data_IF_471328614262
#
_entry.id   IF_471328614262
#
_cell.length_a   1.000
_cell.length_b   1.000
_cell.length_c   1.000
_cell.angle_alpha   90.00
_cell.angle_beta   90.00
_cell.angle_gamma   90.00
#
_symmetry.space_group_name_H-M   'P 1'
#
loop_
_entity.id
_entity.type
_entity.pdbx_description
1 polymer ?
#
# COMPACT_ATOMS: atom_id res chain seq x y z
N UNK A 1 27.21 13.60 25.28
CA UNK A 1 25.01 13.86 25.27
C UNK A 1 25.17 14.77 24.20
N UNK A 2 25.42 15.40 23.47
CA UNK A 2 25.21 16.36 22.32
C UNK A 2 25.16 15.82 21.02
N UNK A 3 26.12 14.51 20.70
CA UNK A 3 26.12 13.82 19.50
C UNK A 3 25.19 13.19 19.53
N UNK A 4 24.70 12.30 20.53
CA UNK A 4 24.03 10.94 20.96
C UNK A 4 22.41 11.69 20.47
N UNK A 5 22.39 12.85 21.12
CA UNK A 5 20.58 13.76 20.68
C UNK A 5 20.52 13.99 19.19
N UNK A 6 21.72 14.46 18.23
CA UNK A 6 21.65 14.60 16.96
C UNK A 6 21.16 13.19 16.05
N UNK A 7 22.14 12.03 16.43
CA UNK A 7 21.90 10.88 15.56
C UNK A 7 20.34 10.66 15.98
N UNK A 8 19.80 10.69 16.97
CA UNK A 8 18.31 10.26 17.49
C UNK A 8 17.60 10.86 16.31
N UNK A 9 17.55 12.37 16.66
CA UNK A 9 16.27 13.45 15.63
C UNK A 9 17.36 12.73 14.38
N UNK A 10 18.19 12.81 13.67
CA UNK A 10 18.22 12.09 12.56
C UNK A 10 17.58 10.88 12.32
N UNK A 11 17.57 10.01 12.90
CA UNK A 11 17.04 8.77 12.69
C UNK A 11 15.46 8.85 13.13
N UNK A 12 14.64 9.78 13.59
CA UNK A 12 13.67 10.53 13.77
C UNK A 12 12.88 10.85 12.60
N UNK A 13 13.86 12.10 11.79
CA UNK A 13 13.22 12.55 10.35
C UNK A 13 13.54 11.59 9.45
N UNK A 14 14.75 10.43 9.43
CA UNK A 14 14.31 8.94 8.42
C UNK A 14 13.28 8.18 8.53
N UNK A 15 12.91 8.27 9.38
CA UNK A 15 11.92 7.09 9.77
C UNK A 15 10.44 8.20 9.60
N UNK A 16 10.20 9.63 9.78
CA UNK A 16 9.60 10.28 9.49
C UNK A 16 9.02 10.51 7.60
N UNK A 17 10.32 10.03 7.36
CA UNK A 17 10.20 10.41 5.13
C UNK A 17 10.23 8.94 5.07
N UNK A 18 10.36 7.70 5.30
CA UNK A 18 9.98 6.60 4.88
C UNK A 18 8.62 6.83 5.03
N UNK A 19 8.05 6.66 6.52
CA UNK A 19 6.47 6.40 6.47
C UNK A 19 5.60 7.15 5.84
N UNK A 20 6.33 8.91 4.99
CA UNK A 20 5.44 9.62 3.64
C UNK A 20 5.72 8.74 2.98
N UNK A 21 6.38 7.95 2.65
CA UNK A 21 6.98 6.98 1.13
C UNK A 21 6.00 5.98 1.54
N UNK A 22 5.34 5.51 2.99
CA UNK A 22 4.48 4.50 3.07
C UNK A 22 3.28 4.69 2.43
N UNK A 23 2.87 6.10 3.24
CA UNK A 23 1.72 6.35 2.91
C UNK A 23 1.43 6.89 1.31
N UNK A 24 2.39 7.71 0.55
CA UNK A 24 2.10 7.81 -0.74
C UNK A 24 1.97 6.54 -1.54
N UNK A 25 2.44 4.68 -0.85
CA UNK A 25 2.31 3.78 -1.62
C UNK A 25 0.78 3.19 -1.82
N UNK A 26 0.57 3.38 0.09
CA UNK A 26 -0.81 3.18 -0.04
C UNK A 26 -2.18 3.67 -0.45
N UNK A 27 -1.26 4.58 -1.38
CA UNK A 27 -2.83 5.48 -2.48
C UNK A 27 -2.48 5.01 -3.23
N UNK A 28 -1.33 4.69 -3.88
CA UNK A 28 -1.58 4.54 -5.20
C UNK A 28 -1.87 2.85 -4.78
N UNK A 29 -1.63 2.27 -4.04
CA UNK A 29 -1.69 0.89 -3.97
C UNK A 29 -3.70 0.75 -4.08
N UNK A 30 -4.24 1.57 -3.57
CA UNK A 30 -6.02 1.96 -3.42
C UNK A 30 -6.47 1.94 -4.76
N UNK A 31 -5.72 3.49 -5.30
CA UNK A 31 -6.02 3.68 -6.90
C UNK A 31 -5.80 2.21 -7.39
N UNK A 32 -4.89 1.64 -7.24
CA UNK A 32 -4.67 0.78 -8.51
C UNK A 32 -5.82 -0.60 -8.25
N UNK A 33 -6.36 -0.80 -7.07
CA UNK A 33 -7.15 -1.99 -6.70
C UNK A 33 -8.40 -1.25 -6.80
N UNK A 34 -8.90 0.31 -7.39
CA UNK A 34 -9.89 0.47 -7.22
C UNK A 34 -10.45 0.52 -9.48
N UNK A 35 -9.31 0.74 -9.31
CA UNK A 35 -8.64 0.99 -11.11
C UNK A 35 -9.37 -0.93 -11.50
N UNK A 36 -8.56 -1.84 -10.75
CA UNK A 36 -9.05 -3.38 -10.90
C UNK A 36 -10.16 -3.92 -11.02
N UNK A 37 -10.69 -2.92 -10.04
CA UNK A 37 -12.03 -3.60 -9.38
C UNK A 37 -13.19 -3.16 -10.58
N UNK A 38 -13.14 -1.51 -10.95
CA UNK A 38 -13.87 -1.23 -12.41
C UNK A 38 -13.71 -2.18 -13.71
N UNK A 39 -12.58 -2.27 -13.94
CA UNK A 39 -12.09 -3.00 -14.84
C UNK A 39 -12.28 -4.92 -14.99
N UNK A 40 -12.36 -5.22 -13.38
CA UNK A 40 -13.32 -6.76 -13.41
C UNK A 40 -15.03 -6.53 -13.56
N UNK A 41 -15.75 -5.17 -13.84
CA UNK A 41 -17.06 -5.05 -13.68
C UNK A 41 -17.42 -4.85 -15.04
N UNK A 42 -16.22 -4.27 -15.68
CA UNK A 42 -16.09 -3.67 -17.08
C UNK A 42 -16.45 -5.48 -17.92
N UNK A 43 -15.25 -6.32 -17.23
CA UNK A 43 -15.22 -7.64 -18.07
C UNK A 43 -16.89 -8.60 -17.48
N UNK A 44 -17.13 -8.46 -16.35
CA UNK A 44 -18.31 -8.99 -15.86
C UNK A 44 -19.53 -8.84 -16.80
N UNK A 45 -19.61 -7.27 -17.22
CA UNK A 45 -20.61 -6.85 -18.86
C UNK A 45 -20.25 -7.38 -19.50
N UNK A 46 -19.20 -7.27 -20.02
CA UNK A 46 -18.20 -7.61 -21.54
C UNK A 46 -18.64 -9.25 -21.85
N UNK A 47 -18.56 -10.00 -20.90
CA UNK A 47 -18.69 -11.20 -20.57
C UNK A 47 -20.62 -11.89 -20.63
N UNK A 48 -21.26 -11.24 -19.94
CA UNK A 48 -22.59 -11.44 -20.08
C UNK A 48 -23.08 -11.08 -21.51
N UNK A 49 -22.35 -9.96 -22.16
CA UNK A 49 -22.77 -9.62 -23.49
C UNK A 49 -22.06 -10.58 -24.58
N UNK A 50 -21.68 -11.91 -24.24
CA UNK A 50 -20.69 -12.77 -25.05
C UNK A 50 -19.57 -11.91 -26.03
N UNK A 51 -18.90 -10.69 -25.03
CA UNK A 51 -18.02 -10.40 -26.21
C UNK A 51 -16.82 -10.83 -25.87
N UNK A 52 -16.30 -11.27 -24.93
CA UNK A 52 -15.34 -11.78 -24.17
C UNK A 52 -15.22 -13.11 -23.48
N UNK A 53 -14.53 -13.96 -23.60
CA UNK A 53 -14.35 -15.32 -23.20
C UNK A 53 -14.14 -15.73 -21.23
N UNK A 54 -14.48 -16.72 -20.62
CA UNK A 54 -14.85 -16.83 -19.36
C UNK A 54 -13.30 -16.64 -18.86
N UNK A 55 -12.03 -17.02 -19.82
CA UNK A 55 -10.82 -16.91 -19.84
C UNK A 55 -10.01 -15.06 -19.26
N UNK A 56 -10.59 -14.33 -20.46
CA UNK A 56 -10.44 -12.68 -19.93
C UNK A 56 -11.00 -12.69 -18.48
N UNK A 57 -12.24 -12.91 -18.16
CA UNK A 57 -12.69 -12.24 -16.81
C UNK A 57 -12.25 -13.00 -15.96
N UNK A 58 -11.57 -14.19 -15.59
CA UNK A 58 -10.54 -14.91 -14.72
C UNK A 58 -9.39 -13.99 -14.46
N UNK A 59 -9.22 -13.52 -16.23
CA UNK A 59 -7.88 -13.20 -16.06
C UNK A 59 -8.37 -11.48 -14.97
N UNK A 60 -9.23 -10.68 -15.50
CA UNK A 60 -9.56 -9.72 -14.87
C UNK A 60 -9.71 -9.94 -13.30
N UNK A 61 -10.30 -10.80 -12.88
CA UNK A 61 -10.59 -11.45 -11.34
C UNK A 61 -9.05 -11.42 -10.59
N UNK A 62 -8.08 -11.76 -11.32
CA UNK A 62 -6.76 -12.43 -10.93
C UNK A 62 -5.77 -11.07 -10.61
N UNK A 63 -6.22 -10.41 -11.91
CA UNK A 63 -5.91 -8.86 -11.64
C UNK A 63 -6.00 -8.22 -10.68
N UNK A 64 -7.88 -8.36 -9.87
CA UNK A 64 -8.19 -7.22 -9.08
C UNK A 64 -7.55 -8.23 -7.59
N UNK A 65 -7.63 -9.58 -7.86
CA UNK A 65 -7.14 -10.25 -6.32
C UNK A 65 -5.70 -9.83 -5.99
N UNK A 66 -4.97 -9.67 -6.95
CA UNK A 66 -3.74 -8.90 -6.86
C UNK A 66 -3.58 -7.71 -6.05
N UNK A 67 -4.34 -7.01 -7.04
CA UNK A 67 -4.55 -5.10 -6.23
C UNK A 67 -4.73 -5.24 -4.79
N UNK A 68 -5.88 -5.84 -4.59
CA UNK A 68 -6.73 -6.02 -3.04
C UNK A 68 -4.94 -6.57 -1.96
N UNK A 69 -4.52 -7.60 -2.66
CA UNK A 69 -3.35 -8.32 -1.44
C UNK A 69 -2.29 -7.04 -1.61
N UNK A 70 -2.02 -6.52 -2.71
CA UNK A 70 -1.12 -4.94 -2.94
C UNK A 70 -1.27 -3.83 -1.86
N UNK A 71 -2.92 -3.92 -1.93
CA UNK A 71 -3.43 -2.52 -1.00
C UNK A 71 -3.30 -3.18 0.64
N UNK A 72 -3.62 -4.46 1.05
CA UNK A 72 -4.23 -4.76 2.36
C UNK A 72 -1.97 -4.99 2.90
N UNK A 73 -1.04 -5.09 1.91
CA UNK A 73 0.54 -5.18 2.35
C UNK A 73 0.96 -3.49 2.35
N UNK A 74 -0.03 -3.00 1.48
CA UNK A 74 0.43 -1.21 1.79
C UNK A 74 -0.17 -0.85 3.30
N UNK A 75 -1.04 -1.60 3.25
CA UNK A 75 -1.87 -0.64 4.56
C UNK A 75 -1.03 -1.27 5.80
N UNK A 76 -0.49 -2.39 5.80
CA UNK A 76 0.62 -3.06 6.88
C UNK A 76 1.78 -2.71 6.85
N UNK A 77 2.35 -1.92 5.54
CA UNK A 77 3.54 -1.39 5.79
C UNK A 77 3.33 -0.09 6.72
N UNK A 78 2.03 0.60 6.08
CA UNK A 78 2.39 2.18 6.16
C UNK A 78 1.83 2.10 8.62
N UNK A 79 0.83 0.90 8.81
CA UNK A 79 0.86 0.74 9.97
C UNK A 79 2.28 0.26 11.00
N UNK A 80 3.25 -0.41 10.26
CA UNK A 80 4.65 -0.60 10.88
C UNK A 80 5.09 0.81 10.62
N UNK A 81 5.40 1.62 9.71
CA UNK A 81 5.83 3.20 9.62
C UNK A 81 5.17 3.63 10.49
N UNK A 82 4.54 3.41 11.10
CA UNK A 82 3.54 4.47 12.01
C UNK A 82 4.01 4.12 13.40
N UNK A 83 4.43 2.58 13.52
CA UNK A 83 4.33 2.81 14.73
C UNK A 83 6.12 2.54 15.18
N UNK A 84 6.64 2.28 13.79
CA UNK A 84 8.35 2.56 14.12
C UNK A 84 8.68 4.41 14.44
N UNK A 85 8.35 5.02 14.24
CA UNK A 85 8.06 6.74 14.60
C UNK A 85 7.92 7.11 15.57
N UNK A 86 6.38 6.21 16.26
CA UNK A 86 6.07 6.24 17.40
C UNK A 86 6.86 5.76 18.43
N UNK A 87 7.74 4.45 18.47
CA UNK A 87 8.51 3.95 19.16
C UNK A 87 9.82 4.63 19.27
N UNK A 88 10.37 5.49 18.12
CA UNK A 88 11.54 6.34 17.98
C UNK A 88 11.27 7.20 18.77
N UNK A 89 9.93 8.11 19.05
CA UNK A 89 9.77 9.27 19.21
C UNK A 89 9.44 9.11 20.75
N UNK A 90 9.47 7.71 21.51
CA UNK A 90 9.11 7.29 22.67
C UNK A 90 10.70 6.80 23.44
N UNK A 91 11.78 7.31 22.23
CA UNK A 91 13.27 6.74 22.81
C UNK A 91 13.06 5.01 23.27
N UNK A 92 12.37 4.37 22.51
CA UNK A 92 12.12 3.02 23.19
C UNK A 92 13.04 2.13 21.86
N UNK A 93 12.81 2.81 20.54
CA UNK A 93 14.16 2.37 19.48
C UNK A 93 14.86 3.56 19.79
N UNK A 94 16.26 2.94 19.84
CA UNK A 94 17.48 4.53 19.52
C UNK A 94 18.13 3.59 18.45
#
# INVERSE_FOLDING_TARGET
>A
MKETKQTLTRTVESAVKEFKGLDEALEKAKEKRDQAQRDYLTAQMKMNMGAITLSELRTAEKNLLTAQKDYVQAQYNGYLGAKKVILLQEGILV
#
